data_IF_485020581952
#
_entry.id   IF_485020581952
#
_cell.length_a   1.000
_cell.length_b   1.000
_cell.length_c   1.000
_cell.angle_alpha   90.00
_cell.angle_beta   90.00
_cell.angle_gamma   90.00
#
_symmetry.space_group_name_H-M   'P 1'
#
loop_
_entity.id
_entity.type
_entity.pdbx_description
1 polymer ?
#
# COMPACT_ATOMS: atom_id res chain seq x y z
N UNK A 1 2.05 -9.63 -9.51
CA UNK A 1 1.85 -9.80 -8.47
C UNK A 1 1.69 -12.02 -8.20
N UNK A 2 3.25 -12.45 -7.72
CA UNK A 2 3.65 -13.32 -7.61
C UNK A 2 3.48 -14.03 -6.42
N UNK A 3 2.72 -15.45 -6.46
CA UNK A 3 2.85 -16.54 -5.66
C UNK A 3 3.91 -17.41 -5.19
N UNK A 4 3.81 -17.48 -3.44
CA UNK A 4 4.36 -18.38 -3.11
C UNK A 4 3.56 -19.48 -2.43
N UNK A 5 3.79 -20.73 -2.61
CA UNK A 5 3.23 -21.59 -1.49
C UNK A 5 1.58 -22.34 -2.11
N UNK A 6 1.19 -23.26 -2.74
CA UNK A 6 0.57 -24.28 -2.85
C UNK A 6 -0.83 -24.29 -2.14
N UNK A 7 -1.90 -24.12 -2.89
CA UNK A 7 -3.22 -23.99 -2.06
C UNK A 7 -4.04 -23.25 -1.04
N UNK A 8 -3.42 -22.16 -1.12
CA UNK A 8 -3.91 -21.14 -0.22
C UNK A 8 -3.73 -19.59 -0.84
N UNK A 9 -4.86 -18.56 -1.88
CA UNK A 9 -4.40 -17.64 -2.50
C UNK A 9 -4.65 -16.92 -1.43
N UNK A 10 -3.92 -16.12 -1.20
CA UNK A 10 -4.36 -14.43 -0.26
C UNK A 10 -4.54 -13.44 -1.19
N UNK A 11 -5.74 -12.93 -0.46
CA UNK A 11 -6.56 -11.68 -1.29
C UNK A 11 -6.55 -10.36 -0.08
N UNK A 12 -5.77 -9.65 -0.24
CA UNK A 12 -5.28 -8.48 0.57
C UNK A 12 -6.27 -6.82 -0.32
N UNK A 13 -7.10 -6.46 1.00
CA UNK A 13 -8.32 -5.74 0.16
C UNK A 13 -8.10 -4.89 1.00
N UNK A 14 -8.91 -3.35 0.74
CA UNK A 14 -9.54 -2.20 0.98
C UNK A 14 -10.84 -2.75 2.28
N UNK A 15 -11.10 -1.40 3.33
CA UNK A 15 -12.23 -1.53 3.69
C UNK A 15 -13.82 -1.43 2.72
N UNK A 16 -13.31 -1.18 1.54
CA UNK A 16 -14.43 -0.93 0.41
C UNK A 16 -14.70 -2.38 0.12
N UNK A 17 -13.95 -3.03 0.46
CA UNK A 17 -14.26 -4.81 -0.26
C UNK A 17 -14.81 -5.94 1.18
N UNK A 18 -14.78 -4.95 2.13
CA UNK A 18 -15.82 -6.06 2.95
C UNK A 18 -16.94 -6.76 2.45
N UNK A 19 -16.55 -7.84 2.53
CA UNK A 19 -18.14 -9.04 2.19
C UNK A 19 -17.85 -9.78 1.19
N UNK A 20 -16.67 -8.95 0.47
CA UNK A 20 -16.53 -9.83 -0.57
C UNK A 20 -16.30 -11.34 -1.14
N UNK A 21 -16.32 -11.31 0.31
CA UNK A 21 -16.37 -13.17 0.50
C UNK A 21 -17.65 -13.96 0.30
N UNK A 22 -18.59 -13.14 0.34
CA UNK A 22 -20.38 -13.59 0.23
C UNK A 22 -20.69 -13.82 -0.96
N UNK A 23 -19.87 -12.76 -2.04
CA UNK A 23 -20.40 -12.75 -3.53
C UNK A 23 -20.25 -13.85 -4.36
N UNK A 24 -21.70 -13.99 -4.76
CA UNK A 24 -22.09 -15.13 -5.73
C UNK A 24 -20.88 -15.52 -6.61
N UNK A 25 -19.97 -14.54 -7.26
CA UNK A 25 -19.00 -14.17 -7.93
C UNK A 25 -17.67 -15.29 -7.56
N UNK A 26 -17.61 -15.26 -6.58
CA UNK A 26 -16.27 -16.34 -5.72
C UNK A 26 -17.16 -17.52 -5.02
N UNK A 27 -18.22 -17.62 -5.47
CA UNK A 27 -18.50 -19.12 -4.75
C UNK A 27 -17.48 -20.45 -4.94
N UNK A 28 -17.59 -20.99 -4.42
CA UNK A 28 -16.52 -22.15 -4.59
C UNK A 28 -15.07 -21.99 -5.12
N UNK A 29 -14.04 -20.55 -4.67
CA UNK A 29 -12.84 -20.09 -4.42
C UNK A 29 -12.21 -20.30 -3.28
N UNK A 30 -11.53 -20.69 -3.19
CA UNK A 30 -10.41 -21.44 -2.09
C UNK A 30 -9.40 -20.09 -1.67
N UNK A 31 -9.70 -19.33 -1.07
CA UNK A 31 -9.14 -18.11 -1.22
C UNK A 31 -9.24 -17.44 0.28
N UNK A 32 -8.20 -17.38 0.82
CA UNK A 32 -8.01 -16.21 2.26
C UNK A 32 -7.92 -14.95 1.99
N UNK A 33 -9.20 -14.38 2.27
CA UNK A 33 -9.40 -12.79 2.40
C UNK A 33 -9.01 -12.10 3.44
N UNK A 34 -8.03 -11.32 3.27
CA UNK A 34 -7.29 -10.24 4.35
C UNK A 34 -7.49 -9.15 3.63
N UNK A 35 -9.03 -8.79 4.30
CA UNK A 35 -9.67 -7.37 4.06
C UNK A 35 -9.02 -6.19 5.52
N UNK A 36 -8.77 -5.03 5.53
CA UNK A 36 -9.17 -4.25 6.51
C UNK A 36 -9.80 -3.92 7.26
N UNK A 37 -9.89 -4.28 8.31
CA UNK A 37 -11.18 -4.35 9.63
C UNK A 37 -11.76 -2.96 10.07
N UNK A 38 -12.43 -3.18 10.36
CA UNK A 38 -13.43 -1.82 10.76
C UNK A 38 -12.68 -1.47 12.23
N UNK A 39 -12.40 -0.51 12.83
CA UNK A 39 -12.28 -0.28 14.18
C UNK A 39 -13.01 -0.96 15.16
N UNK A 40 -14.41 -0.45 14.78
CA UNK A 40 -15.35 -1.19 15.84
C UNK A 40 -15.26 -2.80 15.81
N UNK A 41 -15.15 -3.29 15.02
CA UNK A 41 -15.12 -4.95 15.31
C UNK A 41 -14.40 -5.69 16.32
N UNK A 42 -12.80 -4.91 16.21
CA UNK A 42 -12.13 -5.19 17.43
C UNK A 42 -12.18 -4.73 18.45
N UNK A 43 -13.07 -3.67 18.55
CA UNK A 43 -12.60 -2.47 19.78
C UNK A 43 -13.51 -3.70 21.01
N UNK A 44 -14.59 -4.23 20.56
CA UNK A 44 -15.86 -4.56 21.46
C UNK A 44 -15.21 -5.50 22.58
N UNK A 45 -13.64 -6.09 22.04
CA UNK A 45 -12.49 -6.60 22.71
C UNK A 45 -11.86 -5.54 23.65
N UNK A 46 -11.85 -5.47 25.24
CA UNK A 46 -11.72 -4.35 26.06
C UNK A 46 -9.98 -4.51 25.91
N UNK A 47 -9.82 -2.82 25.65
CA UNK A 47 -8.45 -2.62 25.34
C UNK A 47 -7.49 -2.83 26.08
N UNK A 48 -7.70 -4.11 27.18
CA UNK A 48 -6.38 -4.61 27.75
C UNK A 48 -6.86 -6.13 27.75
N UNK A 49 -7.39 -6.93 26.73
CA UNK A 49 -7.68 -7.88 26.73
C UNK A 49 -6.02 -8.14 25.65
N UNK A 50 -6.02 -9.26 25.56
CA UNK A 50 -4.48 -9.69 24.70
C UNK A 50 -5.00 -10.36 23.36
N UNK A 51 -6.53 -10.26 22.74
CA UNK A 51 -7.21 -10.51 21.81
C UNK A 51 -7.11 -8.91 20.98
N UNK A 52 -7.61 -8.09 21.63
CA UNK A 52 -7.85 -6.81 20.67
C UNK A 52 -6.10 -6.28 20.54
N UNK A 53 -4.84 -6.33 21.40
CA UNK A 53 -3.64 -5.80 20.88
C UNK A 53 -3.44 -6.55 19.88
N UNK A 54 -3.41 -8.10 19.98
CA UNK A 54 -3.12 -8.88 18.35
C UNK A 54 -3.65 -8.52 17.54
N UNK A 55 -5.37 -8.12 17.16
CA UNK A 55 -5.66 -7.61 16.46
C UNK A 55 -5.21 -6.13 15.90
N UNK A 56 -5.02 -5.49 16.67
CA UNK A 56 -4.56 -3.91 16.55
C UNK A 56 -3.28 -3.82 15.94
N UNK A 57 -2.03 -4.91 15.99
CA UNK A 57 -1.11 -5.17 15.58
C UNK A 57 -0.81 -5.47 14.14
N UNK A 58 -2.13 -6.18 13.92
CA UNK A 58 -2.24 -6.67 12.54
C UNK A 58 -2.82 -6.05 11.44
N UNK A 59 -3.81 -4.93 12.12
CA UNK A 59 -4.21 -4.03 11.14
C UNK A 59 -3.11 -2.86 11.34
N UNK A 60 -2.14 -2.73 12.11
CA UNK A 60 -1.01 -1.38 11.83
C UNK A 60 -0.43 -2.48 11.43
N UNK A 61 0.09 -3.71 10.88
CA UNK A 61 1.15 -4.00 9.91
C UNK A 61 0.43 -4.12 8.34
N UNK A 62 -0.97 -4.17 8.24
CA UNK A 62 -1.34 -3.57 7.14
C UNK A 62 -1.33 -2.85 6.72
N UNK A 63 -1.63 -1.40 7.37
CA UNK A 63 -1.72 -0.12 7.21
C UNK A 63 -0.03 0.40 6.95
N UNK A 64 0.70 0.15 7.40
CA UNK A 64 2.22 0.55 7.38
C UNK A 64 2.71 0.01 5.63
N UNK A 65 2.05 -1.42 5.35
CA UNK A 65 2.43 -1.62 4.16
C UNK A 65 1.79 -0.85 2.93
N UNK A 66 0.19 -1.00 3.25
CA UNK A 66 0.07 0.63 2.18
C UNK A 66 0.82 1.77 2.43
N UNK A 67 1.44 1.89 3.58
CA UNK A 67 1.84 3.46 3.58
C UNK A 67 3.15 3.62 2.36
N UNK A 68 3.63 2.82 2.79
CA UNK A 68 5.08 2.33 1.67
C UNK A 68 4.62 2.47 -0.14
N UNK A 69 3.59 2.25 -0.16
CA UNK A 69 3.14 2.33 -1.81
C UNK A 69 2.47 3.60 -1.67
N UNK A 70 1.43 3.52 -0.70
CA UNK A 70 0.98 5.27 -1.01
C UNK A 70 2.25 6.33 -1.20
N UNK A 71 3.26 6.18 -0.47
CA UNK A 71 3.93 7.58 -0.04
C UNK A 71 4.75 7.90 -1.34
N UNK A 72 5.42 7.17 -2.32
CA UNK A 72 5.71 7.67 -3.94
C UNK A 72 4.30 8.16 -4.33
N UNK A 73 3.20 7.51 -4.22
CA UNK A 73 2.20 8.37 -5.33
C UNK A 73 2.04 9.55 -4.87
N UNK A 74 2.08 10.00 -3.05
CA UNK A 74 2.16 11.13 -2.57
C UNK A 74 2.88 12.59 -2.81
N UNK A 75 4.43 11.72 -3.08
CA UNK A 75 5.22 12.64 -3.61
C UNK A 75 5.31 12.90 -5.00
N UNK A 76 4.88 12.10 -5.78
CA UNK A 76 4.97 12.50 -6.88
C UNK A 76 3.46 13.53 -7.32
N UNK A 77 2.23 12.98 -6.81
CA UNK A 77 0.97 14.06 -6.82
C UNK A 77 1.47 15.77 -5.83
N UNK A 78 2.49 15.37 -5.28
CA UNK A 78 2.06 16.97 -4.14
C UNK A 78 3.43 17.37 -4.30
N UNK A 79 4.70 16.79 -4.35
CA UNK A 79 6.29 17.37 -4.92
C UNK A 79 6.20 17.93 -6.17
N UNK A 80 5.98 16.72 -6.74
CA UNK A 80 5.81 17.14 -8.40
C UNK A 80 5.00 17.41 -8.95
N UNK A 81 3.98 17.88 -8.87
CA UNK A 81 2.64 18.37 -9.24
C UNK A 81 2.12 17.37 -10.23
N UNK A 82 2.12 16.04 -10.39
CA UNK A 82 1.84 15.22 -11.66
C UNK A 82 0.03 14.63 -10.94
N UNK A 83 -0.78 16.12 -10.95
CA UNK A 83 -2.25 15.35 -10.88
C UNK A 83 -3.19 14.98 -12.40
N UNK A 84 -2.42 15.47 -13.67
CA UNK A 84 -3.31 15.06 -14.84
C UNK A 84 -2.68 14.69 -15.54
N UNK A 85 -2.88 13.67 -16.57
CA UNK A 85 -2.53 13.00 -17.77
C UNK A 85 -2.04 14.20 -18.85
N UNK A 86 -1.26 14.42 -19.30
CA UNK A 86 -1.16 15.18 -20.42
C UNK A 86 -1.97 14.64 -21.82
N UNK A 87 -2.17 15.56 -22.28
CA UNK A 87 -2.63 15.21 -24.21
C UNK A 87 -1.45 15.32 -24.96
N UNK A 88 -0.56 14.22 -24.77
CA UNK A 88 0.47 13.57 -26.15
C UNK A 88 0.77 12.71 -26.02
N UNK A 89 -0.14 11.28 -25.90
CA UNK A 89 0.13 10.34 -26.13
C UNK A 89 0.43 9.23 -25.06
N UNK A 90 0.08 8.19 -25.42
CA UNK A 90 0.49 7.13 -24.10
C UNK A 90 1.83 6.91 -23.67
N UNK A 91 2.55 6.70 -24.78
CA UNK A 91 3.83 6.57 -24.21
C UNK A 91 4.54 7.81 -23.85
N UNK A 92 4.59 8.82 -24.41
CA UNK A 92 5.25 10.34 -23.36
C UNK A 92 4.24 9.96 -22.43
N UNK A 93 2.97 9.57 -21.81
CA UNK A 93 2.78 9.87 -20.34
C UNK A 93 3.34 8.45 -19.59
N UNK A 94 3.47 7.37 -20.13
CA UNK A 94 4.20 6.50 -19.50
C UNK A 94 5.62 6.82 -19.11
N UNK A 95 6.13 7.31 -20.56
CA UNK A 95 7.82 8.00 -20.23
C UNK A 95 7.92 8.75 -19.15
N UNK A 96 7.39 9.55 -18.93
CA UNK A 96 6.95 10.52 -17.91
C UNK A 96 6.42 10.09 -16.20
N UNK A 97 5.80 9.02 -16.16
CA UNK A 97 5.32 8.49 -15.00
C UNK A 97 6.43 7.22 -14.51
N UNK A 98 7.09 7.35 -15.33
CA UNK A 98 8.88 6.09 -15.29
C UNK A 98 9.74 6.83 -14.55
N UNK A 99 10.04 8.03 -15.31
CA UNK A 99 10.67 9.35 -15.01
C UNK A 99 10.75 9.99 -13.18
N UNK A 100 9.34 10.06 -13.06
CA UNK A 100 8.62 10.09 -11.86
C UNK A 100 8.75 9.62 -10.42
N UNK A 101 8.65 8.27 -10.61
CA UNK A 101 9.10 7.29 -9.84
C UNK A 101 10.68 7.16 -9.73
N UNK A 102 11.20 7.23 -10.99
CA UNK A 102 12.43 7.52 -10.49
C UNK A 102 12.99 8.36 -9.41
N UNK A 103 12.63 10.09 -10.02
CA UNK A 103 12.72 10.87 -8.98
C UNK A 103 12.01 10.82 -7.66
N UNK A 104 11.05 9.95 -7.28
CA UNK A 104 10.37 9.82 -6.19
C UNK A 104 11.30 9.17 -5.74
N UNK A 105 11.73 7.77 -6.15
CA UNK A 105 12.98 7.44 -5.32
C UNK A 105 13.96 7.99 -4.54
N UNK A 106 14.57 9.07 -5.41
CA UNK A 106 15.67 9.62 -5.09
C UNK A 106 15.40 10.40 -4.15
N UNK A 107 14.05 11.15 -4.20
CA UNK A 107 13.78 12.57 -3.33
C UNK A 107 13.08 11.54 -1.79
N UNK A 108 13.08 10.48 -1.75
CA UNK A 108 12.95 9.25 -0.52
C UNK A 108 14.09 9.62 -0.04
N UNK A 109 15.05 8.99 -0.49
CA UNK A 109 16.74 9.07 -0.23
C UNK A 109 17.48 10.33 0.21
N UNK A 110 17.19 10.94 -0.10
CA UNK A 110 17.44 12.34 -0.08
C UNK A 110 18.30 12.72 1.31
N UNK A 111 17.66 11.91 3.03
CA UNK A 111 18.07 12.87 4.30
C UNK A 111 19.46 11.43 3.96
N UNK A 112 19.73 10.84 3.66
CA UNK A 112 20.59 9.76 3.03
C UNK A 112 21.49 10.59 2.55
N UNK A 113 21.12 10.53 1.50
CA UNK A 113 22.01 11.35 0.21
C UNK A 113 22.69 12.41 0.31
N UNK A 114 22.16 13.34 1.30
CA UNK A 114 22.90 14.80 1.83
C UNK A 114 23.57 14.20 2.91
N UNK A 115 23.65 13.22 3.89
CA UNK A 115 24.45 13.23 4.71
C UNK A 115 26.19 12.54 3.67
N UNK A 116 25.53 11.33 2.85
CA UNK A 116 26.51 11.34 1.97
C UNK A 116 27.77 12.37 1.47
N UNK A 117 26.92 13.35 1.24
CA UNK A 117 27.59 14.48 0.18
C UNK A 117 28.52 15.54 1.08
N UNK A 118 28.77 14.89 2.65
CA UNK A 118 30.52 16.12 3.27
C UNK A 118 30.94 15.35 2.79
N UNK A 119 31.38 16.57 1.37
CA UNK A 119 32.71 16.49 0.32
C UNK A 119 33.48 16.19 1.34
N UNK A 120 34.45 15.56 1.12
CA UNK A 120 35.84 15.62 2.50
C UNK A 120 36.38 16.63 1.95
N UNK A 121 37.24 17.05 2.38
CA UNK A 121 37.90 18.54 1.94
C UNK A 121 39.41 18.31 1.30
#
# INVERSE_FOLDING_TARGET
MRSTKKDNRYYFGMKAYIGVEKRPEHAGRKVVWRIAARRSTYQKHGKRSVLYRVKRRIEKAKAQMRAKVEHPFRVIKRQFGYVKVRFHGLAKNTAQLVTLFALSNLWMARKHLRVAGEVRP
#
